data_IF_338071371300
#
_entry.id   IF_338071371300
#
_cell.length_a   1.000
_cell.length_b   1.000
_cell.length_c   1.000
_cell.angle_alpha   90.00
_cell.angle_beta   90.00
_cell.angle_gamma   90.00
#
_symmetry.space_group_name_H-M   'P 1'
#
loop_
_entity.id
_entity.type
_entity.pdbx_description
1 polymer ?
#
# COMPACT_ATOMS: atom_id res chain seq x y z
N UNK A 1 17.04 4.99 -6.90
CA UNK A 1 16.29 4.91 -5.09
C UNK A 1 16.05 3.22 -5.37
N UNK A 2 15.72 2.53 -6.47
CA UNK A 2 15.08 1.10 -6.29
C UNK A 2 16.32 -0.16 -6.47
N UNK A 3 17.25 0.64 -6.98
CA UNK A 3 18.50 -0.37 -6.74
C UNK A 3 19.11 -0.59 -5.14
N UNK A 4 19.39 0.44 -4.80
CA UNK A 4 19.98 0.68 -3.38
C UNK A 4 18.82 -0.36 -2.27
N UNK A 5 17.86 -0.58 -2.30
CA UNK A 5 17.19 -0.95 -1.78
C UNK A 5 17.18 -2.66 -1.03
N UNK A 6 17.33 -2.77 -3.12
CA UNK A 6 17.57 -4.48 -3.39
C UNK A 6 19.03 -4.96 -3.42
N UNK A 7 20.02 -4.18 -3.43
CA UNK A 7 21.41 -4.09 -2.72
C UNK A 7 21.65 -4.69 -1.11
N UNK A 8 20.56 -3.79 -0.29
CA UNK A 8 20.52 -3.74 1.04
C UNK A 8 19.83 -5.16 1.19
N UNK A 9 19.18 -5.70 0.44
CA UNK A 9 18.30 -6.61 0.64
C UNK A 9 19.06 -8.24 0.49
N UNK A 10 20.14 -8.05 -0.22
CA UNK A 10 21.27 -9.07 -0.36
C UNK A 10 22.53 -9.11 0.77
N UNK A 11 22.77 -7.70 0.81
CA UNK A 11 23.87 -8.10 2.25
C UNK A 11 23.93 -8.20 3.13
N UNK A 12 22.50 -7.62 3.73
CA UNK A 12 21.98 -8.39 5.06
C UNK A 12 20.98 -9.89 5.22
N UNK A 13 20.90 -10.73 4.33
CA UNK A 13 19.58 -11.52 4.30
C UNK A 13 18.55 -10.47 4.64
N UNK A 14 17.18 -11.33 3.80
CA UNK A 14 15.95 -10.48 3.91
C UNK A 14 15.72 -9.32 5.64
N UNK A 15 15.78 -8.13 5.07
CA UNK A 15 16.13 -7.08 6.07
C UNK A 15 14.62 -6.57 6.13
N UNK A 16 14.47 -7.18 7.92
CA UNK A 16 13.16 -6.36 8.40
C UNK A 16 13.71 -5.06 8.95
N UNK A 17 13.99 -3.91 8.13
CA UNK A 17 14.30 -2.88 7.90
C UNK A 17 13.27 -2.08 8.85
N UNK A 18 13.15 -1.96 9.83
CA UNK A 18 11.96 -1.13 11.06
C UNK A 18 12.42 0.07 10.07
N UNK A 19 11.85 0.47 9.54
CA UNK A 19 11.09 1.97 8.94
C UNK A 19 9.88 2.54 9.82
N UNK A 20 9.93 2.87 10.66
CA UNK A 20 8.76 3.54 11.34
C UNK A 20 7.48 3.21 10.75
N UNK A 21 6.94 2.20 10.40
CA UNK A 21 6.11 1.34 9.94
C UNK A 21 6.13 -0.07 10.05
N UNK A 22 5.66 -1.17 10.72
CA UNK A 22 6.05 -2.34 10.47
C UNK A 22 5.27 -2.92 9.32
N UNK A 23 6.43 -2.59 7.93
CA UNK A 23 5.92 -2.95 6.66
C UNK A 23 6.56 -4.12 5.96
N UNK A 24 5.56 -4.87 5.89
CA UNK A 24 6.66 -6.62 4.92
C UNK A 24 7.30 -5.79 3.78
N UNK A 25 8.59 -6.44 3.07
CA UNK A 25 9.27 -5.66 1.88
C UNK A 25 8.77 -7.40 1.47
N UNK A 26 8.03 -7.49 -0.11
CA UNK A 26 8.35 -8.17 -0.94
C UNK A 26 9.62 -7.75 -2.02
N UNK A 27 10.34 -8.56 -2.29
CA UNK A 27 11.66 -8.26 -2.89
C UNK A 27 11.41 -8.64 -4.29
N UNK A 28 10.73 -9.67 -4.82
CA UNK A 28 10.44 -9.70 -6.16
C UNK A 28 8.82 -9.77 -6.90
N UNK A 29 8.66 -9.72 -7.77
CA UNK A 29 7.66 -9.57 -8.41
C UNK A 29 6.49 -10.69 -8.53
N UNK A 30 7.19 -11.81 -8.53
CA UNK A 30 6.10 -13.04 -8.31
C UNK A 30 6.07 -13.15 -7.00
N UNK A 31 6.64 -12.97 -6.25
CA UNK A 31 6.30 -12.89 -4.29
C UNK A 31 5.22 -11.82 -4.02
N UNK A 32 5.02 -10.75 -4.96
CA UNK A 32 4.27 -9.57 -4.70
C UNK A 32 2.90 -10.02 -5.28
N UNK A 33 3.14 -10.58 -6.29
CA UNK A 33 1.66 -10.53 -7.13
C UNK A 33 0.64 -12.13 -5.91
N UNK A 34 1.60 -13.00 -5.75
CA UNK A 34 1.15 -14.10 -4.54
C UNK A 34 0.55 -13.80 -3.35
N UNK A 35 1.61 -12.63 -2.81
CA UNK A 35 1.25 -12.02 -1.75
C UNK A 35 0.21 -11.22 -1.62
N UNK A 36 -0.06 -10.36 -3.05
CA UNK A 36 -1.02 -9.54 -2.81
C UNK A 36 -2.73 -9.84 -3.24
N UNK A 37 -2.19 -11.09 -3.75
CA UNK A 37 -3.41 -12.52 -4.37
C UNK A 37 -4.15 -12.91 -3.07
N UNK A 38 -2.91 -13.38 -1.72
CA UNK A 38 -3.43 -14.12 -0.59
C UNK A 38 -3.75 -12.95 0.36
N UNK A 39 -3.22 -12.25 0.63
CA UNK A 39 -3.53 -11.10 1.66
C UNK A 39 -3.78 -9.69 1.36
N UNK A 40 -4.82 -9.66 0.03
CA UNK A 40 -5.13 -8.29 -0.19
C UNK A 40 -5.88 -7.60 0.61
N UNK A 41 -7.08 -8.34 1.11
CA UNK A 41 -7.82 -8.13 2.04
C UNK A 41 -7.11 -7.31 3.32
N UNK A 42 -6.19 -7.48 3.62
CA UNK A 42 -5.39 -7.44 5.16
C UNK A 42 -4.41 -5.78 4.26
N UNK A 43 -4.34 -5.94 3.80
CA UNK A 43 -3.57 -4.63 2.97
C UNK A 43 -4.33 -3.98 2.41
N UNK A 44 -5.22 -3.56 2.32
CA UNK A 44 -6.18 -2.33 1.74
C UNK A 44 -6.20 -1.63 3.17
N UNK A 45 -5.95 -2.07 4.40
CA UNK A 45 -5.59 -0.46 5.48
C UNK A 45 -4.41 -0.31 5.24
N UNK A 46 -4.73 1.16 4.80
CA UNK A 46 -3.37 1.69 5.05
C UNK A 46 -3.07 2.33 6.33
N UNK A 47 -1.86 1.80 6.94
CA UNK A 47 -1.19 3.21 8.08
C UNK A 47 -1.87 4.86 7.53
N UNK A 48 -2.54 5.47 8.69
CA UNK A 48 -3.06 6.88 8.43
C UNK A 48 -1.20 7.27 8.90
N UNK A 49 -1.00 8.59 8.11
CA UNK A 49 0.34 9.34 8.45
C UNK A 49 -0.48 11.00 9.10
N UNK A 50 -0.26 11.08 9.52
CA UNK A 50 -0.32 12.71 9.79
C UNK A 50 -0.05 13.41 9.03
N UNK A 51 0.91 13.51 7.75
CA UNK A 51 1.13 14.36 6.67
C UNK A 51 0.06 13.76 5.73
N UNK A 52 -0.45 12.48 5.35
CA UNK A 52 -1.28 12.35 4.75
C UNK A 52 -2.32 12.87 5.06
N UNK A 53 -3.09 12.75 6.87
CA UNK A 53 -4.56 13.63 6.63
C UNK A 53 -4.36 14.90 6.16
N UNK A 54 -3.59 15.56 6.62
CA UNK A 54 -3.36 16.76 5.64
C UNK A 54 -4.10 16.99 4.23
N UNK A 55 -3.14 16.29 3.91
CA UNK A 55 -2.80 16.54 2.13
C UNK A 55 -4.36 15.44 1.70
N UNK A 56 -4.67 14.43 2.30
CA UNK A 56 -5.61 13.97 1.86
C UNK A 56 -7.44 14.06 2.33
N UNK A 57 -7.26 15.45 3.02
CA UNK A 57 -7.96 16.07 3.55
C UNK A 57 -9.23 14.92 4.53
N UNK A 58 -8.27 14.58 5.46
CA UNK A 58 -8.86 13.88 6.60
C UNK A 58 -8.80 12.56 6.08
N UNK A 59 -7.57 11.94 4.87
CA UNK A 59 -7.95 10.44 4.43
C UNK A 59 -9.43 10.33 3.79
N UNK A 60 -10.22 11.29 3.32
CA UNK A 60 -11.35 10.18 2.42
C UNK A 60 -11.29 10.31 0.96
N UNK A 61 -9.84 10.51 0.91
CA UNK A 61 -9.61 10.28 -1.31
C UNK A 61 -9.40 8.58 -1.40
N UNK A 62 -9.79 8.61 -2.68
CA UNK A 62 -9.82 6.82 -3.17
C UNK A 62 -8.53 6.26 -2.68
N UNK A 63 -7.18 7.31 -2.76
CA UNK A 63 -5.81 6.82 -2.33
C UNK A 63 -5.76 6.04 -0.70
N UNK A 64 -5.79 7.08 0.12
CA UNK A 64 -5.69 6.96 1.56
C UNK A 64 -7.10 6.98 2.56
N UNK A 65 -8.41 6.55 2.06
CA UNK A 65 -9.61 6.34 2.83
C UNK A 65 -9.55 4.88 3.81
N UNK A 66 -9.79 5.00 4.19
CA UNK A 66 -10.10 3.70 4.84
C UNK A 66 -10.48 2.84 4.37
N UNK A 67 -10.41 1.21 4.73
CA UNK A 67 -11.40 0.30 3.62
C UNK A 67 -12.55 0.16 4.32
N UNK A 68 -13.26 0.37 3.74
CA UNK A 68 -14.52 0.08 4.21
C UNK A 68 -16.04 0.61 2.81
N UNK A 69 -17.21 0.74 3.36
CA UNK A 69 -17.99 0.83 2.38
C UNK A 69 -18.09 2.22 1.87
N UNK A 70 -17.47 3.61 2.26
CA UNK A 70 -17.45 4.42 1.39
C UNK A 70 -16.36 4.31 0.86
N UNK A 71 -15.28 3.48 1.02
CA UNK A 71 -14.01 3.58 -0.04
C UNK A 71 -14.57 2.81 -1.27
N UNK A 72 -15.74 1.34 -0.86
CA UNK A 72 -16.20 0.98 -1.99
C UNK A 72 -16.82 1.35 -2.84
N UNK A 73 -17.83 2.10 -2.44
CA UNK A 73 -18.40 3.41 -3.34
C UNK A 73 -17.63 3.74 -4.40
N UNK A 74 -16.53 4.71 -3.36
CA UNK A 74 -15.53 5.32 -4.44
C UNK A 74 -15.06 4.78 -4.96
N UNK A 75 -14.64 3.68 -5.08
CA UNK A 75 -13.47 2.68 -5.75
C UNK A 75 -14.70 2.65 -7.19
N UNK A 76 -16.05 1.87 -7.13
CA UNK A 76 -17.14 1.61 -7.97
C UNK A 76 -16.87 2.99 -8.99
N UNK A 77 -17.65 4.32 -8.20
CA UNK A 77 -17.67 5.53 -9.09
C UNK A 77 -16.43 5.90 -9.98
N UNK A 78 -14.70 5.53 -9.49
CA UNK A 78 -13.91 6.26 -9.95
C UNK A 78 -13.35 5.48 -11.02
N UNK A 79 -14.22 3.66 -11.02
CA UNK A 79 -13.45 2.63 -11.79
C UNK A 79 -14.57 3.28 -13.03
N UNK A 80 -16.19 3.13 -12.69
CA UNK A 80 -17.19 3.67 -13.77
C UNK A 80 -16.74 4.65 -15.02
N UNK A 81 -16.08 6.52 -14.07
CA UNK A 81 -15.82 7.26 -14.84
C UNK A 81 -14.59 6.77 -15.51
N UNK A 82 -13.39 5.63 -15.59
CA UNK A 82 -12.45 5.63 -16.01
C UNK A 82 -12.78 4.63 -17.23
N UNK A 83 -13.75 4.06 -17.24
CA UNK A 83 -14.47 3.58 -18.44
C UNK A 83 -15.06 4.27 -19.66
N UNK A 84 -15.20 5.31 -19.50
CA UNK A 84 -15.73 6.47 -20.57
C UNK A 84 -14.44 7.04 -20.75
#
# INVERSE_FOLDING_TARGET
MPVALLDVGRAYGPPLLRSCYVGCFVGSAGAAEAFLKTHNVNFFQRPSAHSVDILAYGCTDIVFAPYGDYWRQLRKICNVDLHY
#
